data_IF_228411000281
#
_entry.id   IF_228411000281
#
_cell.length_a   1.000
_cell.length_b   1.000
_cell.length_c   1.000
_cell.angle_alpha   90.00
_cell.angle_beta   90.00
_cell.angle_gamma   90.00
#
_symmetry.space_group_name_H-M   'P 1'
#
loop_
_entity.id
_entity.type
_entity.pdbx_description
1 polymer ?
#
# COMPACT_ATOMS: atom_id res chain seq x y z
N UNK A 1 -6.28 14.34 -31.13
CA UNK A 1 -5.47 14.36 -30.02
C UNK A 1 -5.54 14.77 -28.51
N UNK A 2 -5.28 12.93 -27.75
CA UNK A 2 -5.89 13.23 -26.05
C UNK A 2 -5.72 12.14 -26.10
N UNK A 3 -4.83 11.27 -26.26
CA UNK A 3 -4.02 10.19 -25.67
C UNK A 3 -2.47 9.92 -25.03
N UNK A 4 -2.22 11.38 -25.17
CA UNK A 4 -0.72 11.83 -24.64
C UNK A 4 -0.63 12.32 -23.12
N UNK A 5 -1.90 11.92 -22.58
CA UNK A 5 -1.74 12.77 -21.22
C UNK A 5 -2.08 11.72 -20.04
N UNK A 6 -2.47 10.34 -20.74
CA UNK A 6 -2.40 8.93 -20.03
C UNK A 6 -1.02 8.71 -19.84
N UNK A 7 -0.17 9.01 -19.30
CA UNK A 7 1.08 8.51 -18.82
C UNK A 7 0.74 7.03 -18.50
N UNK A 8 1.68 5.76 -19.18
CA UNK A 8 1.38 4.36 -19.23
C UNK A 8 0.89 4.09 -17.78
N UNK A 9 -0.04 3.64 -17.82
CA UNK A 9 -1.07 3.61 -16.77
C UNK A 9 -0.43 2.75 -15.54
N UNK A 10 0.42 2.19 -15.66
CA UNK A 10 1.80 1.55 -14.47
C UNK A 10 2.93 1.98 -13.94
N UNK A 11 3.47 3.88 -14.51
CA UNK A 11 4.47 4.27 -13.71
C UNK A 11 3.78 5.29 -12.28
N UNK A 12 2.49 5.52 -11.92
CA UNK A 12 2.18 6.14 -11.17
C UNK A 12 2.46 4.91 -10.08
N UNK A 13 2.11 3.57 -10.23
CA UNK A 13 2.71 2.88 -9.26
C UNK A 13 3.79 2.08 -8.67
N UNK A 14 4.41 2.81 -9.82
CA UNK A 14 6.29 2.57 -9.36
C UNK A 14 6.76 3.76 -8.90
N UNK A 15 6.32 4.63 -9.08
CA UNK A 15 6.53 5.73 -8.29
C UNK A 15 5.90 6.02 -6.32
N UNK A 16 4.99 5.81 -6.63
CA UNK A 16 3.90 5.02 -4.98
C UNK A 16 5.13 4.20 -4.48
N UNK A 17 5.14 3.10 -5.20
CA UNK A 17 6.05 2.04 -4.65
C UNK A 17 7.28 2.50 -3.82
N UNK A 18 8.05 2.74 -5.23
CA UNK A 18 9.54 3.36 -4.90
C UNK A 18 9.63 4.30 -3.38
N UNK A 19 8.80 5.52 -3.42
CA UNK A 19 8.37 6.65 -2.46
C UNK A 19 8.10 5.65 -1.02
N UNK A 20 7.07 4.67 -1.31
CA UNK A 20 7.30 3.76 0.29
C UNK A 20 8.26 2.73 0.72
N UNK A 21 9.44 2.56 0.17
CA UNK A 21 10.59 1.83 0.24
C UNK A 21 11.46 3.10 1.48
N UNK A 22 11.54 4.26 0.70
CA UNK A 22 12.04 5.02 0.87
C UNK A 22 11.19 5.39 2.26
N UNK A 23 10.26 5.83 2.56
CA UNK A 23 10.10 5.74 4.06
C UNK A 23 10.42 4.99 4.90
N UNK A 24 10.17 3.83 4.36
CA UNK A 24 10.60 2.60 5.42
C UNK A 24 12.13 2.92 6.09
N UNK A 25 12.89 3.20 4.68
CA UNK A 25 14.38 3.20 5.14
C UNK A 25 14.79 4.32 6.44
N UNK A 26 13.70 5.28 6.37
CA UNK A 26 13.67 6.37 6.88
C UNK A 26 13.44 6.19 8.69
N UNK A 27 12.09 5.59 8.41
CA UNK A 27 11.30 4.81 9.67
C UNK A 27 12.78 3.89 10.31
N UNK A 28 13.85 2.78 9.90
CA UNK A 28 14.36 2.03 10.18
C UNK A 28 15.32 2.65 10.60
N UNK A 29 15.80 3.66 10.11
CA UNK A 29 17.54 4.49 10.28
C UNK A 29 16.97 5.07 11.61
N UNK A 30 15.67 5.58 11.61
CA UNK A 30 15.51 6.60 12.86
C UNK A 30 15.14 5.83 14.31
N UNK A 31 14.44 4.58 14.03
CA UNK A 31 14.34 3.36 15.08
C UNK A 31 15.65 2.73 15.78
N UNK A 32 16.26 2.41 15.00
CA UNK A 32 18.00 2.05 15.12
C UNK A 32 18.55 3.42 15.85
N UNK A 33 18.40 4.30 15.48
CA UNK A 33 19.17 5.65 16.13
C UNK A 33 18.55 5.64 17.59
N UNK A 34 17.05 5.84 17.63
CA UNK A 34 16.50 5.99 18.89
C UNK A 34 17.09 4.74 20.19
N UNK A 35 17.04 3.36 19.83
CA UNK A 35 17.11 2.41 20.39
C UNK A 35 18.92 2.49 21.07
N UNK A 36 19.98 2.73 19.91
CA UNK A 36 21.28 3.11 20.67
C UNK A 36 21.37 4.62 21.14
N UNK A 37 20.33 5.55 21.17
CA UNK A 37 20.44 6.44 22.28
C UNK A 37 19.44 6.18 23.76
N UNK A 38 18.68 5.33 23.76
CA UNK A 38 18.44 4.40 25.09
C UNK A 38 19.48 3.71 25.59
N UNK A 39 20.33 2.72 24.41
CA UNK A 39 21.00 1.87 25.25
C UNK A 39 22.40 2.64 25.93
N UNK A 40 22.56 3.89 25.28
CA UNK A 40 23.72 5.05 25.51
C UNK A 40 23.67 5.36 26.90
N UNK A 41 21.85 5.97 26.74
CA UNK A 41 21.81 6.03 27.92
C UNK A 41 21.83 5.91 29.53
N UNK A 42 21.44 4.77 28.72
CA UNK A 42 21.81 3.31 30.40
C UNK A 42 22.95 3.16 30.63
N UNK A 43 23.62 3.00 29.54
CA UNK A 43 25.26 2.73 30.11
C UNK A 43 25.43 3.63 31.13
N UNK A 44 25.41 5.13 30.50
CA UNK A 44 25.48 6.40 30.89
C UNK A 44 25.20 6.46 32.79
N UNK A 45 23.92 6.28 32.90
CA UNK A 45 23.70 6.25 34.02
C UNK A 45 24.25 5.36 34.71
N UNK A 46 24.30 3.81 34.71
CA UNK A 46 24.78 2.88 35.35
C UNK A 46 26.62 3.39 35.89
N UNK A 47 27.36 4.23 34.68
CA UNK A 47 28.64 4.02 34.95
C UNK A 47 28.87 5.52 35.98
N UNK A 48 28.04 6.93 35.84
CA UNK A 48 27.81 8.43 36.74
C UNK A 48 27.18 8.14 38.20
N UNK A 49 26.09 7.29 37.98
CA UNK A 49 25.21 6.99 39.58
C UNK A 49 25.68 6.57 40.46
N UNK A 50 24.88 6.78 41.67
CA UNK A 50 24.52 5.56 42.36
C UNK A 50 23.77 4.44 42.19
N UNK A 51 23.81 3.33 42.99
CA UNK A 51 23.35 2.33 42.08
C UNK A 51 21.54 2.08 42.96
N UNK A 52 21.52 2.80 43.84
CA UNK A 52 19.87 3.52 44.09
C UNK A 52 19.39 4.19 42.97
N UNK A 53 20.04 5.33 42.08
CA UNK A 53 19.41 6.02 41.28
C UNK A 53 19.56 5.41 40.26
N UNK A 54 20.44 4.48 40.14
CA UNK A 54 20.58 3.75 38.80
C UNK A 54 19.02 2.97 38.75
N UNK A 55 18.66 2.27 39.72
CA UNK A 55 17.66 1.36 39.64
C UNK A 55 16.38 2.49 39.44
N UNK A 56 15.88 3.18 39.78
CA UNK A 56 15.48 4.06 39.21
C UNK A 56 15.01 4.66 38.12
N UNK A 57 16.34 4.90 37.67
CA UNK A 57 16.30 4.99 36.09
C UNK A 57 16.23 4.10 35.03
N UNK A 58 16.53 3.11 35.72
CA UNK A 58 16.48 2.25 34.56
C UNK A 58 15.12 1.39 34.42
N UNK A 59 14.43 1.78 35.74
CA UNK A 59 12.85 1.64 35.52
C UNK A 59 11.95 2.61 34.62
N UNK A 60 12.64 3.73 34.57
CA UNK A 60 11.96 4.86 33.74
C UNK A 60 12.37 4.65 32.33
N UNK A 61 13.87 4.22 32.28
CA UNK A 61 14.23 4.18 31.05
C UNK A 61 13.40 2.48 30.20
N UNK A 62 12.81 1.57 31.44
CA UNK A 62 12.09 0.32 30.52
C UNK A 62 10.56 1.31 30.25
N UNK A 63 10.27 2.24 30.93
CA UNK A 63 8.81 2.49 30.51
C UNK A 63 8.92 3.20 29.32
N UNK A 64 9.94 4.04 29.15
CA UNK A 64 10.11 4.61 28.07
C UNK A 64 10.57 3.95 26.28
N UNK A 65 11.46 2.55 26.89
CA UNK A 65 11.53 1.40 25.96
C UNK A 65 10.25 1.14 25.44
N UNK A 66 9.09 0.58 26.42
CA UNK A 66 7.96 0.51 25.75
C UNK A 66 7.01 1.51 25.37
N UNK A 67 7.10 2.34 25.75
CA UNK A 67 6.27 3.96 24.92
C UNK A 67 6.61 3.39 23.69
N UNK A 68 7.99 3.50 23.55
CA UNK A 68 8.37 3.69 22.42
C UNK A 68 8.12 2.40 21.04
N UNK A 69 8.30 1.54 21.93
CA UNK A 69 7.90 -0.02 21.06
C UNK A 69 6.62 -0.08 20.64
N UNK A 70 5.95 0.32 21.59
CA UNK A 70 4.33 0.17 21.41
C UNK A 70 3.59 1.46 20.51
N UNK A 71 4.48 2.13 20.23
CA UNK A 71 4.24 3.76 19.46
C UNK A 71 4.68 3.05 17.96
N UNK A 72 6.28 2.63 17.96
CA UNK A 72 6.29 1.38 16.75
C UNK A 72 5.53 1.11 15.74
N UNK A 73 5.17 0.16 16.83
CA UNK A 73 3.91 -1.32 16.53
C UNK A 73 2.88 -0.86 16.09
N UNK A 74 2.17 0.07 16.66
CA UNK A 74 0.91 1.12 16.51
C UNK A 74 1.51 1.89 15.08
N UNK A 75 2.25 2.16 15.16
CA UNK A 75 2.98 2.91 13.83
C UNK A 75 2.55 1.86 12.38
N UNK A 76 3.22 0.66 12.88
CA UNK A 76 3.60 -0.57 11.71
C UNK A 76 2.00 -0.69 11.23
N UNK A 77 0.90 -1.36 12.63
CA UNK A 77 0.03 -2.02 12.41
C UNK A 77 -0.90 -0.76 11.34
N UNK A 78 -1.04 0.45 11.51
CA UNK A 78 -1.56 1.54 10.92
C UNK A 78 -0.83 1.36 9.24
N UNK A 79 0.33 1.73 8.84
CA UNK A 79 0.42 1.35 7.42
C UNK A 79 0.54 -0.32 7.05
N UNK A 80 0.33 -1.31 7.71
CA UNK A 80 -0.05 -2.37 7.50
C UNK A 80 -1.42 -2.38 6.80
N UNK A 81 -2.17 -2.00 7.11
CA UNK A 81 -3.81 -1.47 7.32
C UNK A 81 -3.76 -0.81 6.09
N UNK A 82 -2.66 -0.13 5.55
CA UNK A 82 -2.52 0.75 3.85
C UNK A 82 -1.86 -0.16 2.95
N UNK A 83 -0.68 -1.00 3.29
CA UNK A 83 -0.50 -2.02 3.02
C UNK A 83 -1.36 -3.26 2.09
N UNK A 84 -2.64 -3.48 3.19
CA UNK A 84 -3.41 -4.27 2.80
C UNK A 84 -4.74 -4.53 1.62
N UNK A 85 -4.95 -2.79 1.56
CA UNK A 85 -5.63 -2.12 0.73
C UNK A 85 -4.94 -1.75 -0.37
N UNK A 86 -3.79 -2.74 -1.20
CA UNK A 86 -3.91 -2.70 -2.95
C UNK A 86 -5.30 -3.34 -3.04
N UNK A 87 -6.22 -2.58 -3.83
CA UNK A 87 -7.36 -2.63 -4.64
C UNK A 87 -6.51 -3.45 -5.63
N UNK A 88 -6.40 -4.72 -5.37
CA UNK A 88 -6.41 -5.05 -7.02
C UNK A 88 -7.01 -4.37 -7.82
N UNK A 89 -6.19 -3.97 -9.28
CA UNK A 89 -7.13 -3.88 -10.35
C UNK A 89 -7.72 -5.03 -10.62
N UNK A 90 -7.60 -5.79 -10.79
CA UNK A 90 -8.70 -7.36 -10.86
C UNK A 90 -9.88 -7.12 -10.15
N UNK A 91 -9.41 -7.00 -8.95
CA UNK A 91 -11.25 -6.51 -8.22
C UNK A 91 -11.84 -5.80 -8.88
N UNK A 92 -11.31 -4.37 -9.09
CA UNK A 92 -12.08 -3.12 -9.48
C UNK A 92 -12.58 -3.34 -11.47
N UNK A 93 -11.38 -4.45 -12.28
CA UNK A 93 -11.70 -5.13 -13.24
C UNK A 93 -13.05 -6.04 -13.74
N UNK A 94 -13.26 -6.80 -12.43
CA UNK A 94 -14.11 -7.52 -12.22
C UNK A 94 -15.60 -7.09 -11.77
N UNK A 95 -15.44 -5.77 -11.26
CA UNK A 95 -16.43 -5.39 -11.15
C UNK A 95 -16.98 -4.16 -11.71
N UNK A 96 -16.28 -3.97 -13.05
CA UNK A 96 -17.18 -3.09 -14.18
C UNK A 96 -18.26 -4.21 -14.67
N UNK A 97 -18.91 -3.49 -15.01
CA UNK A 97 -19.91 -4.38 -15.90
C UNK A 97 -19.77 -4.40 -17.34
N UNK A 98 -20.22 -6.24 -17.46
CA UNK A 98 -19.60 -6.86 -18.59
C UNK A 98 -20.79 -5.78 -19.76
N UNK A 99 -20.44 -5.35 -20.35
CA UNK A 99 -21.01 -5.07 -21.56
C UNK A 99 -21.57 -6.55 -22.42
N UNK A 100 -22.63 -7.04 -22.11
CA UNK A 100 -23.01 -8.08 -22.66
C UNK A 100 -23.18 -7.85 -24.37
N UNK A 101 -22.67 -8.27 -24.74
CA UNK A 101 -22.27 -8.73 -26.25
C UNK A 101 -23.17 -9.78 -26.17
N UNK A 102 -24.31 -10.06 -26.74
CA UNK A 102 -25.54 -10.96 -26.70
C UNK A 102 -26.66 -10.42 -27.21
N UNK A 103 -26.94 -9.39 -27.79
CA UNK A 103 -28.22 -9.23 -28.97
C UNK A 103 -27.91 -9.30 -30.33
N UNK A 104 -28.37 -10.12 -31.26
CA UNK A 104 -28.07 -9.83 -32.79
C UNK A 104 -28.13 -10.97 -33.78
N UNK A 105 -28.71 -12.20 -33.08
CA UNK A 105 -28.30 -13.66 -33.83
C UNK A 105 -30.28 -14.02 -33.34
N UNK A 106 -31.22 -13.73 -34.68
CA UNK A 106 -32.56 -14.36 -34.64
C UNK A 106 -33.69 -12.87 -34.63
N UNK A 107 -34.17 -12.57 -35.86
CA UNK A 107 -35.33 -12.55 -36.15
C UNK A 107 -35.10 -11.68 -37.41
N UNK A 108 -35.10 -12.19 -38.43
CA UNK A 108 -35.81 -11.62 -39.52
C UNK A 108 -36.54 -12.54 -40.76
N UNK A 109 -36.83 -14.43 -40.19
CA UNK A 109 -37.57 -14.73 -41.80
C UNK A 109 -38.75 -14.42 -41.27
N UNK A 110 -39.21 -14.17 -42.55
CA UNK A 110 -40.57 -13.87 -43.57
C UNK A 110 -40.56 -12.62 -44.21
N UNK A 111 -40.73 -12.48 -45.21
CA UNK A 111 -41.88 -12.65 -46.49
C UNK A 111 -41.05 -12.64 -47.66
N UNK A 112 -41.47 -13.41 -48.80
CA UNK A 112 -41.01 -13.56 -50.25
C UNK A 112 -41.85 -12.39 -50.91
N UNK A 113 -40.64 -11.93 -51.92
CA UNK A 113 -41.41 -11.59 -53.55
C UNK A 113 -40.40 -12.03 -54.24
N UNK A 114 -41.20 -12.94 -55.33
CA UNK A 114 -39.91 -12.75 -56.38
C UNK A 114 -39.99 -12.28 -57.70
N UNK A 115 -39.64 -11.39 -58.12
CA UNK A 115 -39.74 -11.54 -59.52
C UNK A 115 -38.18 -11.39 -60.60
N UNK A 116 -37.98 -12.66 -60.93
CA UNK A 116 -37.52 -12.91 -62.48
C UNK A 116 -36.49 -11.74 -63.06
N UNK A 117 -35.36 -11.83 -63.77
CA UNK A 117 -34.97 -11.98 -64.81
C UNK A 117 -33.77 -12.54 -65.09
N UNK A 118 -33.49 -13.25 -66.07
CA UNK A 118 -32.51 -13.66 -66.49
C UNK A 118 -31.05 -13.30 -67.29
N UNK A 119 -30.20 -12.94 -67.44
CA UNK A 119 -28.85 -12.76 -67.53
C UNK A 119 -28.94 -13.25 -69.03
N UNK A 120 -28.84 -12.46 -70.04
CA UNK A 120 -28.13 -13.12 -71.45
C UNK A 120 -26.54 -11.45 -71.80
#
# INVERSE_FOLDING_TARGET
>A
SGKALRGKDGSMGMVVEGMNKERWLIFYTFGIGLLSLLIAVACSTWLLMQREIALIATVMLLATCYALVSNAIRIFKKFELQAGEVVRFNDFLRSLPKSEEQHEDELDEEEMDDPKQPIV
#
